data_IF_827108298814
#
_entry.id   IF_827108298814
#
_cell.length_a   1.000
_cell.length_b   1.000
_cell.length_c   1.000
_cell.angle_alpha   90.00
_cell.angle_beta   90.00
_cell.angle_gamma   90.00
#
_symmetry.space_group_name_H-M   'P 1'
#
loop_
_entity.id
_entity.type
_entity.pdbx_description
1 polymer ?
#
# COMPACT_ATOMS: atom_id res chain seq x y z
N UNK A 1 33.62 -8.99 -48.09
CA UNK A 1 32.85 -9.43 -48.20
C UNK A 1 31.47 -8.04 -48.69
N UNK A 2 30.11 -8.18 -49.09
CA UNK A 2 29.94 -7.64 -50.03
C UNK A 2 28.22 -6.80 -49.42
N UNK A 3 28.26 -5.83 -49.18
CA UNK A 3 26.93 -5.15 -48.65
C UNK A 3 25.47 -5.19 -48.60
N UNK A 4 25.53 -6.14 -49.61
CA UNK A 4 24.29 -6.62 -49.87
C UNK A 4 23.84 -8.01 -49.16
N UNK A 5 25.10 -8.69 -48.64
CA UNK A 5 24.89 -9.92 -47.52
C UNK A 5 24.02 -9.47 -46.59
N UNK A 6 24.91 -8.18 -45.90
CA UNK A 6 24.53 -8.17 -44.35
C UNK A 6 22.79 -8.04 -44.31
N UNK A 7 22.33 -6.88 -45.63
CA UNK A 7 21.33 -6.12 -45.92
C UNK A 7 20.01 -7.41 -45.56
N UNK A 8 20.45 -8.99 -46.12
CA UNK A 8 19.07 -9.86 -46.34
C UNK A 8 19.08 -10.25 -45.08
N UNK A 9 19.90 -10.76 -43.90
CA UNK A 9 19.86 -11.00 -42.79
C UNK A 9 19.27 -10.30 -41.84
N UNK A 10 19.64 -8.56 -41.34
CA UNK A 10 18.70 -8.24 -41.48
C UNK A 10 17.24 -7.92 -41.60
N UNK A 11 16.68 -8.38 -42.85
CA UNK A 11 15.45 -8.52 -43.19
C UNK A 11 14.78 -9.69 -42.79
N UNK A 12 15.46 -11.21 -42.67
CA UNK A 12 15.25 -11.96 -42.12
C UNK A 12 14.45 -12.06 -40.54
N UNK A 13 16.13 -11.54 -39.68
CA UNK A 13 15.64 -11.12 -38.32
C UNK A 13 14.54 -10.99 -37.95
N UNK A 14 13.84 -9.58 -38.87
CA UNK A 14 13.25 -8.96 -38.41
C UNK A 14 11.84 -9.53 -38.93
N UNK A 15 11.69 -10.76 -39.78
CA UNK A 15 10.56 -11.47 -40.10
C UNK A 15 10.50 -12.48 -39.13
N UNK A 16 11.28 -13.36 -38.67
CA UNK A 16 11.35 -14.38 -37.58
C UNK A 16 10.98 -13.36 -35.92
N UNK A 17 11.43 -11.91 -35.93
CA UNK A 17 10.81 -11.46 -34.48
C UNK A 17 9.23 -10.99 -34.46
N UNK A 18 8.61 -10.49 -36.22
CA UNK A 18 7.96 -10.29 -36.18
C UNK A 18 6.28 -11.33 -36.16
N UNK A 19 7.18 -12.33 -36.48
CA UNK A 19 6.38 -13.62 -36.31
C UNK A 19 5.82 -14.20 -34.96
N UNK A 20 6.98 -14.13 -34.13
CA UNK A 20 6.53 -14.54 -32.77
C UNK A 20 5.82 -13.30 -32.10
N UNK A 21 5.99 -11.90 -32.13
CA UNK A 21 5.26 -10.97 -31.66
C UNK A 21 3.17 -10.99 -32.04
N UNK A 22 3.46 -11.41 -33.27
CA UNK A 22 2.03 -12.18 -33.65
C UNK A 22 1.39 -13.31 -33.07
N UNK A 23 2.34 -13.95 -33.15
CA UNK A 23 1.93 -15.39 -32.14
C UNK A 23 1.36 -15.03 -30.92
N UNK A 24 1.92 -14.00 -30.22
CA UNK A 24 1.16 -13.60 -28.88
C UNK A 24 0.62 -12.61 -28.51
N UNK A 25 0.48 -11.97 -29.74
CA UNK A 25 -0.55 -11.18 -29.78
C UNK A 25 -1.97 -11.88 -29.85
N UNK A 26 -1.75 -12.84 -30.88
CA UNK A 26 -2.68 -13.61 -31.29
C UNK A 26 -3.72 -14.74 -30.29
N UNK A 27 -2.70 -15.38 -29.30
CA UNK A 27 -2.66 -16.25 -28.32
C UNK A 27 -3.72 -15.13 -26.88
N UNK A 28 -3.56 -13.82 -26.56
CA UNK A 28 -3.61 -13.32 -25.65
C UNK A 28 -5.54 -12.84 -26.34
N UNK A 29 -5.86 -12.50 -27.73
CA UNK A 29 -6.69 -11.87 -28.11
C UNK A 29 -7.90 -13.15 -28.57
N UNK A 30 -7.31 -14.33 -28.77
CA UNK A 30 -8.09 -15.56 -28.30
C UNK A 30 -8.39 -16.14 -27.10
N UNK A 31 -7.65 -16.10 -26.11
CA UNK A 31 -8.07 -16.70 -24.84
C UNK A 31 -9.54 -15.55 -24.07
N UNK A 32 -8.88 -14.27 -24.24
CA UNK A 32 -10.04 -13.16 -23.84
C UNK A 32 -11.47 -13.31 -24.44
N UNK A 33 -11.33 -13.50 -25.77
CA UNK A 33 -13.38 -14.01 -26.66
C UNK A 33 -13.51 -15.25 -26.41
N UNK A 34 -12.48 -16.17 -25.26
CA UNK A 34 -13.02 -17.35 -25.36
C UNK A 34 -14.29 -17.47 -23.55
N UNK A 35 -14.32 -16.35 -22.60
CA UNK A 35 -14.64 -16.16 -21.51
C UNK A 35 -15.76 -15.19 -21.48
N UNK A 36 -15.35 -14.63 -21.95
CA UNK A 36 -16.94 -13.60 -22.00
C UNK A 36 -17.79 -13.23 -23.66
N UNK A 37 -18.54 -13.87 -24.04
CA UNK A 37 -19.05 -13.48 -24.96
C UNK A 37 -20.86 -12.10 -24.06
N UNK A 38 -20.75 -11.43 -25.04
CA UNK A 38 -21.92 -10.84 -25.08
C UNK A 38 -21.87 -9.27 -25.50
N UNK A 39 -22.79 -8.90 -26.33
CA UNK A 39 -23.73 -7.32 -26.85
C UNK A 39 -23.16 -6.41 -26.40
N UNK A 40 -23.03 -5.38 -26.86
CA UNK A 40 -23.35 -4.18 -27.14
C UNK A 40 -24.65 -3.61 -27.33
N UNK A 41 -24.57 -2.52 -26.31
CA UNK A 41 -25.09 -0.88 -26.74
C UNK A 41 -24.67 0.20 -26.23
N UNK A 42 -24.65 0.64 -26.79
CA UNK A 42 -24.03 1.93 -26.26
C UNK A 42 -24.98 3.23 -26.45
N UNK A 43 -24.73 4.13 -25.38
CA UNK A 43 -25.47 5.20 -25.07
C UNK A 43 -24.36 6.46 -24.54
N UNK A 44 -24.15 7.26 -25.58
CA UNK A 44 -23.69 8.42 -25.52
C UNK A 44 -24.32 9.67 -24.58
N UNK A 45 -23.53 9.83 -22.96
CA UNK A 45 -23.68 11.94 -23.04
C UNK A 45 -22.65 12.53 -22.23
N UNK A 46 -22.35 13.27 -22.37
CA UNK A 46 -21.41 13.65 -21.86
C UNK A 46 -21.44 14.99 -20.98
N UNK A 47 -21.32 15.36 -19.85
CA UNK A 47 -20.88 16.29 -18.92
C UNK A 47 -19.83 16.55 -17.79
N UNK A 48 -19.37 17.98 -18.12
CA UNK A 48 -19.19 18.86 -17.83
C UNK A 48 -18.13 18.14 -16.23
N UNK A 49 -16.44 18.75 -16.39
CA UNK A 49 -15.36 18.68 -15.51
C UNK A 49 -15.84 19.80 -14.18
N UNK A 50 -16.66 20.03 -13.15
CA UNK A 50 -16.35 20.85 -12.35
C UNK A 50 -16.37 20.04 -10.74
N UNK A 51 -15.92 19.93 -9.42
CA UNK A 51 -15.52 19.97 -8.51
C UNK A 51 -15.93 18.51 -7.58
N UNK A 52 -15.02 17.61 -8.14
CA UNK A 52 -14.75 16.70 -6.68
C UNK A 52 -13.66 16.62 -6.21
N UNK A 53 -13.34 17.28 -4.50
CA UNK A 53 -12.13 16.81 -3.89
C UNK A 53 -12.41 16.68 -2.56
N UNK A 54 -13.89 15.52 -2.27
CA UNK A 54 -13.63 15.74 -0.69
C UNK A 54 -14.39 13.81 -0.59
N UNK A 55 -13.60 12.57 -0.73
CA UNK A 55 -13.36 11.72 -0.36
C UNK A 55 -12.39 10.75 -0.10
N UNK A 56 -11.47 10.90 1.01
CA UNK A 56 -10.90 10.33 1.28
C UNK A 56 -11.29 9.85 2.82
N UNK A 57 -11.94 9.91 3.12
CA UNK A 57 -12.81 9.38 4.12
C UNK A 57 -12.83 8.02 4.77
N UNK A 58 -12.13 7.66 5.98
CA UNK A 58 -11.75 6.58 6.56
C UNK A 58 -13.44 5.83 6.33
N UNK A 59 -13.57 4.58 5.77
CA UNK A 59 -14.50 3.92 5.88
C UNK A 59 -15.42 3.45 7.49
N UNK A 60 -16.75 4.41 7.51
CA UNK A 60 -18.01 4.17 8.66
C UNK A 60 -18.78 4.56 8.16
N UNK A 61 -19.45 3.35 7.57
CA UNK A 61 -21.03 3.17 7.61
C UNK A 61 -21.38 2.07 8.34
N UNK A 62 -21.89 2.62 9.52
CA UNK A 62 -22.75 1.77 10.15
C UNK A 62 -23.70 2.52 10.70
N UNK A 63 -24.94 2.98 11.02
CA UNK A 63 -26.27 2.41 11.59
C UNK A 63 -27.45 2.44 10.80
N UNK A 64 -28.55 1.49 11.25
CA UNK A 64 -29.44 1.37 11.09
C UNK A 64 -30.41 2.20 11.59
N UNK A 65 -32.06 2.89 11.45
CA UNK A 65 -33.03 3.13 12.41
C UNK A 65 -33.43 4.25 13.51
N UNK A 66 -34.15 4.68 12.62
CA UNK A 66 -35.58 5.36 13.60
C UNK A 66 -35.29 6.80 14.23
N UNK A 67 -36.50 7.70 13.86
CA UNK A 67 -37.00 8.75 14.43
C UNK A 67 -36.46 9.92 15.12
N UNK A 68 -36.93 11.05 14.41
CA UNK A 68 -36.65 12.21 14.78
C UNK A 68 -37.99 12.43 16.03
N UNK A 69 -37.65 13.64 16.82
CA UNK A 69 -36.96 14.98 16.96
C UNK A 69 -37.36 15.38 18.50
N UNK A 70 -36.89 16.60 19.37
CA UNK A 70 -35.96 17.28 19.05
C UNK A 70 -35.91 18.08 20.57
N UNK A 71 -34.72 18.72 20.60
CA UNK A 71 -34.34 19.81 21.39
C UNK A 71 -32.98 20.04 22.13
N UNK A 72 -32.54 21.11 21.76
CA UNK A 72 -31.83 22.05 22.48
C UNK A 72 -31.78 23.03 23.34
N UNK A 73 -31.21 23.30 24.23
CA UNK A 73 -29.26 24.06 24.34
C UNK A 73 -28.53 24.31 25.26
N UNK A 74 -27.85 24.52 25.05
CA UNK A 74 -26.46 25.39 25.53
C UNK A 74 -25.90 24.96 26.98
N UNK A 75 -24.44 25.54 27.08
CA UNK A 75 -23.75 25.77 28.04
C UNK A 75 -23.84 24.96 29.79
N UNK A 76 -23.42 24.61 30.17
CA UNK A 76 -22.64 24.64 31.66
C UNK A 76 -21.67 23.54 31.54
N UNK A 77 -20.57 23.91 32.25
CA UNK A 77 -19.69 22.82 33.10
C UNK A 77 -17.80 23.01 32.00
N UNK A 78 -17.50 23.64 31.22
CA UNK A 78 -16.43 24.62 31.03
C UNK A 78 -16.12 25.31 32.40
N UNK A 79 -16.25 24.96 33.50
CA UNK A 79 -16.16 25.31 35.15
C UNK A 79 -15.85 24.33 36.01
N UNK A 80 -14.67 23.63 36.26
CA UNK A 80 -14.38 23.53 37.42
C UNK A 80 -12.83 22.88 36.79
N UNK A 81 -11.88 24.19 36.60
CA UNK A 81 -10.52 23.80 36.34
C UNK A 81 -9.79 23.82 37.78
N UNK A 82 -8.70 22.89 37.36
CA UNK A 82 -7.53 23.31 38.35
C UNK A 82 -7.49 23.74 39.46
N UNK A 83 -7.77 23.16 40.67
CA UNK A 83 -7.48 23.48 42.00
C UNK A 83 -7.24 21.86 42.39
N UNK A 84 -6.39 21.25 43.14
CA UNK A 84 -5.35 21.93 44.04
C UNK A 84 -4.00 21.00 43.74
N UNK A 85 -2.97 21.51 43.67
CA UNK A 85 -1.70 21.85 44.91
C UNK A 85 -1.31 20.99 45.43
N UNK A 86 0.03 20.69 45.14
CA UNK A 86 1.18 19.83 45.82
C UNK A 86 2.46 20.13 46.37
N UNK A 87 3.35 20.11 46.85
CA UNK A 87 3.35 19.15 47.78
C UNK A 87 3.83 20.03 49.02
N UNK A 88 4.26 19.26 50.73
CA UNK A 88 5.64 18.83 50.95
C UNK A 88 5.92 17.38 51.89
N UNK A 89 7.07 16.79 52.22
CA UNK A 89 8.23 16.88 52.23
C UNK A 89 8.76 15.32 52.35
N UNK A 90 9.51 15.10 53.45
CA UNK A 90 10.81 14.12 53.53
C UNK A 90 10.54 13.39 54.93
N UNK A 91 11.31 12.09 55.38
CA UNK A 91 11.97 11.74 56.16
C UNK A 91 12.10 10.27 55.52
N UNK A 92 13.50 9.78 55.61
CA UNK A 92 14.39 9.04 56.64
C UNK A 92 13.51 8.04 57.59
N UNK A 93 14.16 6.61 57.67
CA UNK A 93 15.30 6.03 56.88
C UNK A 93 15.42 4.74 57.34
N UNK A 94 16.32 3.90 57.59
CA UNK A 94 16.93 2.54 58.27
C UNK A 94 16.55 1.02 57.85
N UNK A 95 18.21 0.76 57.18
CA UNK A 95 18.59 -0.57 56.86
C UNK A 95 17.63 -2.03 56.59
N UNK A 96 18.46 -2.91 55.88
CA UNK A 96 17.98 -4.34 55.73
C UNK A 96 18.67 -5.32 56.72
N UNK A 97 18.45 -6.52 56.60
CA UNK A 97 19.44 -6.83 55.67
C UNK A 97 18.54 -8.55 54.43
N UNK A 98 19.56 -8.71 53.61
CA UNK A 98 18.72 -10.56 52.89
C UNK A 98 19.36 -11.31 53.96
N UNK A 99 19.31 -12.95 53.50
CA UNK A 99 19.89 -13.86 53.10
C UNK A 99 19.38 -14.69 51.65
N UNK A 100 20.98 -14.90 51.61
CA UNK A 100 20.84 -15.90 50.24
C UNK A 100 20.14 -16.89 50.44
N UNK A 101 19.49 -17.94 49.93
CA UNK A 101 20.02 -19.29 49.75
C UNK A 101 20.50 -19.74 48.47
N UNK A 102 21.14 -20.78 47.97
CA UNK A 102 21.90 -21.54 47.30
C UNK A 102 21.50 -22.88 47.36
N UNK A 103 20.72 -23.53 46.55
CA UNK A 103 20.41 -24.98 46.55
C UNK A 103 20.34 -25.30 44.59
N UNK A 104 21.37 -26.08 44.72
CA UNK A 104 21.96 -26.95 43.32
C UNK A 104 20.81 -27.67 42.96
N UNK A 105 20.80 -28.37 41.87
CA UNK A 105 20.34 -29.64 40.92
C UNK A 105 18.30 -29.42 40.98
N UNK A 106 18.27 -29.87 39.77
CA UNK A 106 18.71 -31.33 38.81
C UNK A 106 18.18 -30.93 37.55
N UNK A 107 19.01 -31.77 36.59
CA UNK A 107 18.39 -31.09 35.13
C UNK A 107 17.04 -32.17 35.05
N UNK A 108 16.02 -31.06 34.43
CA UNK A 108 14.83 -31.97 33.32
C UNK A 108 15.27 -31.14 32.14
N UNK A 109 15.28 -32.51 31.28
CA UNK A 109 15.72 -32.69 30.03
C UNK A 109 13.82 -32.38 29.11
N UNK A 110 13.86 -31.11 29.24
CA UNK A 110 12.07 -30.84 28.06
C UNK A 110 12.72 -30.42 26.69
N UNK A 111 13.19 -31.13 25.78
CA UNK A 111 12.35 -30.93 24.23
C UNK A 111 11.67 -30.35 23.94
N UNK A 112 11.92 -28.64 23.08
CA UNK A 112 11.46 -28.07 22.35
C UNK A 112 9.88 -28.34 22.14
N UNK A 113 8.72 -28.33 22.61
CA UNK A 113 7.52 -28.75 21.84
C UNK A 113 7.33 -27.51 21.14
N UNK A 114 6.52 -27.60 19.86
CA UNK A 114 6.27 -27.06 19.10
C UNK A 114 5.01 -26.14 19.40
N UNK A 115 4.88 -24.98 19.72
CA UNK A 115 3.47 -24.62 19.65
C UNK A 115 2.60 -24.71 19.06
N UNK A 116 1.44 -25.59 19.74
CA UNK A 116 0.64 -26.12 18.75
C UNK A 116 -0.39 -24.65 18.69
N UNK A 117 -1.08 -24.45 18.19
CA UNK A 117 -2.29 -23.16 18.44
C UNK A 117 -3.22 -23.49 19.02
N UNK A 118 -3.52 -24.32 20.16
CA UNK A 118 -5.05 -23.79 21.02
C UNK A 118 -5.16 -22.95 22.12
N UNK A 119 -5.06 -21.87 21.61
CA UNK A 119 -6.01 -20.87 22.69
C UNK A 119 -6.70 -19.86 21.77
N UNK A 120 -8.07 -19.64 21.98
CA UNK A 120 -8.77 -19.14 21.49
C UNK A 120 -8.73 -17.58 21.38
N UNK A 121 -7.22 -17.16 20.84
CA UNK A 121 -7.55 -15.68 21.58
C UNK A 121 -7.49 -15.02 20.14
N UNK A 122 -8.51 -14.16 19.91
CA UNK A 122 -8.84 -13.43 18.80
C UNK A 122 -7.59 -12.34 18.76
N UNK A 123 -6.97 -12.42 17.28
CA UNK A 123 -5.80 -11.47 17.05
C UNK A 123 -6.51 -10.47 16.62
N UNK A 124 -5.97 -9.58 17.51
CA UNK A 124 -6.01 -8.33 17.56
C UNK A 124 -5.69 -7.32 16.25
N UNK A 125 -5.94 -6.69 16.13
CA UNK A 125 -5.89 -5.90 14.64
C UNK A 125 -5.94 -4.59 14.75
N UNK A 126 -5.11 -3.25 13.75
CA UNK A 126 -5.44 -2.25 14.12
C UNK A 126 -6.91 -1.83 13.46
N UNK A 127 -7.68 -0.97 14.43
CA UNK A 127 -8.78 -0.77 14.11
C UNK A 127 -10.14 -0.32 12.78
N UNK A 128 -8.84 -0.24 12.03
CA UNK A 128 -9.41 -0.16 10.23
C UNK A 128 -10.05 -1.58 9.79
N UNK A 129 -9.47 -2.58 10.33
CA UNK A 129 -9.94 -4.34 10.15
C UNK A 129 -11.18 -4.27 11.44
N UNK A 130 -12.38 -4.31 10.61
CA UNK A 130 -13.77 -5.00 11.62
C UNK A 130 -13.64 -6.17 11.41
N UNK A 131 -14.92 -7.02 12.62
CA UNK A 131 -15.41 -8.29 12.17
C UNK A 131 -15.99 -8.31 10.63
N UNK A 132 -16.37 -7.06 10.31
CA UNK A 132 -16.99 -7.10 8.92
C UNK A 132 -16.21 -6.84 8.09
N UNK A 133 -14.92 -6.67 7.81
CA UNK A 133 -13.98 -6.32 6.81
C UNK A 133 -14.20 -7.61 6.28
N UNK A 134 -14.03 -7.23 4.74
CA UNK A 134 -13.80 -8.37 3.83
C UNK A 134 -12.19 -9.18 3.60
N UNK A 135 -12.50 -10.40 3.42
CA UNK A 135 -11.45 -10.96 3.77
C UNK A 135 -9.82 -10.68 3.03
N UNK A 136 -10.59 -9.90 1.68
CA UNK A 136 -9.24 -9.82 1.10
C UNK A 136 -8.45 -8.63 1.65
N UNK A 137 -8.96 -7.65 2.52
CA UNK A 137 -8.56 -6.43 2.83
C UNK A 137 -7.78 -6.98 4.25
N UNK A 138 -8.49 -7.85 4.99
CA UNK A 138 -8.02 -8.33 6.48
C UNK A 138 -6.73 -8.91 5.92
N UNK A 139 -6.32 -10.16 5.18
CA UNK A 139 -5.36 -10.27 4.29
C UNK A 139 -4.08 -9.53 4.08
N UNK A 140 -4.40 -8.75 2.83
CA UNK A 140 -3.80 -7.14 2.87
C UNK A 140 -3.03 -7.13 4.41
N UNK A 141 -4.13 -6.39 5.30
CA UNK A 141 -3.45 -6.01 6.61
C UNK A 141 -2.87 -6.89 7.64
N UNK A 142 -2.70 -8.74 7.12
CA UNK A 142 -2.19 -9.58 7.59
C UNK A 142 -1.14 -9.96 7.47
N UNK A 143 -0.61 -9.81 5.77
CA UNK A 143 0.18 -10.19 5.35
C UNK A 143 1.22 -8.98 4.53
N UNK A 144 0.91 -8.06 3.94
CA UNK A 144 1.24 -7.14 3.30
C UNK A 144 1.73 -5.72 3.38
N UNK A 145 0.69 -5.32 4.51
CA UNK A 145 0.66 -3.10 4.71
C UNK A 145 1.52 -3.40 6.18
N UNK A 146 2.49 -2.79 5.39
CA UNK A 146 3.76 -2.11 6.77
C UNK A 146 4.50 -3.31 6.74
N UNK A 147 4.61 -4.11 5.88
CA UNK A 147 5.82 -5.31 5.59
C UNK A 147 7.07 -4.13 5.01
N UNK A 148 8.45 -3.91 5.20
CA UNK A 148 8.98 -3.55 4.30
C UNK A 148 9.04 -3.90 2.49
N UNK A 149 9.02 -3.38 1.72
CA UNK A 149 9.13 -4.17 0.55
C UNK A 149 10.07 -3.22 -0.47
N UNK A 150 10.95 -4.23 -0.82
CA UNK A 150 12.34 -3.75 -1.81
C UNK A 150 12.72 -3.82 -3.10
N UNK A 151 11.66 -4.61 -3.62
CA UNK A 151 11.33 -4.57 -5.24
C UNK A 151 10.69 -3.89 -6.20
N UNK A 152 11.15 -3.34 -6.78
CA UNK A 152 10.71 -2.14 -7.91
C UNK A 152 9.24 -2.43 -8.62
N UNK A 153 9.04 -3.75 -8.68
CA UNK A 153 7.54 -3.72 -9.54
C UNK A 153 6.62 -3.96 -8.41
N UNK A 154 6.90 -4.35 -7.28
CA UNK A 154 6.22 -4.24 -5.85
C UNK A 154 5.68 -3.44 -5.48
N UNK A 155 6.83 -2.03 -5.53
CA UNK A 155 6.86 -1.02 -5.16
C UNK A 155 6.06 0.27 -6.02
N UNK A 156 6.53 -0.31 -7.48
CA UNK A 156 5.53 0.66 -8.46
C UNK A 156 3.39 0.17 -8.30
N UNK A 157 3.69 -1.21 -7.49
CA UNK A 157 2.48 -1.85 -7.76
C UNK A 157 1.46 -0.90 -6.71
N UNK A 158 2.09 -1.05 -5.53
CA UNK A 158 1.54 -0.24 -4.21
C UNK A 158 1.24 1.05 -4.47
N UNK A 159 2.36 1.65 -5.17
CA UNK A 159 2.23 3.34 -5.44
C UNK A 159 0.94 3.37 -6.86
N UNK A 160 0.80 2.45 -7.70
CA UNK A 160 -0.29 2.52 -8.43
C UNK A 160 -1.54 2.60 -7.71
N UNK A 161 -1.74 1.69 -6.88
CA UNK A 161 -3.05 1.00 -5.89
C UNK A 161 -3.38 1.81 -5.02
N UNK A 162 -2.04 3.30 -4.35
CA UNK A 162 -2.58 4.08 -3.11
C UNK A 162 -2.99 5.34 -4.25
N UNK A 163 -2.32 5.39 -5.26
CA UNK A 163 -2.88 6.26 -6.50
C UNK A 163 -4.55 6.55 -6.30
N UNK A 164 -5.31 4.92 -6.75
CA UNK A 164 -6.29 4.26 -6.73
C UNK A 164 -7.40 5.10 -5.45
N UNK A 165 -6.75 5.44 -4.65
CA UNK A 165 -7.09 5.41 -3.42
C UNK A 165 -8.45 7.04 -3.42
N UNK A 166 -8.04 7.87 -4.62
CA UNK A 166 -8.77 8.83 -4.70
C UNK A 166 -10.25 8.61 -5.51
N UNK A 167 -10.11 7.04 -6.05
CA UNK A 167 -11.12 6.58 -7.05
C UNK A 167 -12.25 5.66 -6.39
N UNK A 168 -11.51 4.89 -5.33
CA UNK A 168 -12.01 3.65 -4.59
C UNK A 168 -11.33 3.59 -3.12
N UNK A 169 -12.13 2.32 -2.22
CA UNK A 169 -11.67 2.09 -1.13
C UNK A 169 -10.50 0.97 -1.04
N UNK A 170 -9.53 0.66 -0.35
CA UNK A 170 -8.76 -0.72 -0.57
C UNK A 170 -9.39 -1.95 -1.01
N UNK A 171 -10.71 -2.39 0.01
CA UNK A 171 -10.92 -3.15 -0.48
C UNK A 171 -11.38 -3.84 -1.97
N UNK A 172 -11.96 -2.48 -2.18
CA UNK A 172 -12.80 -2.42 -4.00
C UNK A 172 -10.97 -2.79 -5.10
N UNK A 173 -9.88 -2.00 -4.77
CA UNK A 173 -8.72 -1.88 -5.00
C UNK A 173 -8.53 -3.79 -4.97
N UNK A 174 -8.20 -3.89 -3.80
CA UNK A 174 -7.84 -5.37 -3.60
C UNK A 174 -8.13 -6.83 -4.24
N UNK A 175 -9.78 -6.24 -4.43
CA UNK A 175 -10.90 -7.26 -5.42
C UNK A 175 -10.33 -7.29 -6.88
N UNK A 176 -9.59 -6.11 -7.33
CA UNK A 176 -9.55 -6.20 -8.48
C UNK A 176 -7.87 -6.13 -8.91
N UNK A 177 -7.04 -6.83 -7.80
CA UNK A 177 -5.78 -6.53 -7.76
C UNK A 177 -4.98 -7.55 -9.24
N UNK A 178 -5.64 -8.66 -9.07
CA UNK A 178 -4.90 -9.33 -10.06
C UNK A 178 -4.81 -8.57 -11.29
N UNK A 179 -6.73 -8.70 -11.84
CA UNK A 179 -6.75 -8.06 -12.98
C UNK A 179 -5.94 -6.59 -13.06
N UNK A 180 -5.53 -5.95 -12.74
CA UNK A 180 -4.74 -4.65 -12.54
C UNK A 180 -3.04 -5.39 -12.91
N UNK A 181 -2.94 -6.33 -12.45
CA UNK A 181 -1.38 -7.32 -12.60
C UNK A 181 -1.47 -7.46 -14.12
N UNK A 182 -2.57 -8.26 -14.34
CA UNK A 182 -2.29 -8.54 -15.68
C UNK A 182 -2.78 -7.85 -17.01
N UNK A 183 -3.34 -6.79 -16.51
CA UNK A 183 -3.50 -5.36 -17.53
C UNK A 183 -1.95 -4.53 -17.53
N UNK A 184 -1.67 -4.36 -16.19
CA UNK A 184 -0.05 -3.63 -16.20
C UNK A 184 1.08 -4.77 -16.37
N UNK A 185 0.86 -5.74 -17.01
CA UNK A 185 1.77 -6.87 -16.95
C UNK A 185 2.87 -6.61 -16.19
N UNK A 186 2.17 -7.44 -14.80
CA UNK A 186 2.95 -7.65 -13.02
C UNK A 186 3.42 -6.46 -12.84
N UNK A 187 2.93 -5.22 -13.34
CA UNK A 187 3.68 -3.81 -12.66
C UNK A 187 5.01 -3.87 -12.95
N UNK A 188 5.31 -4.62 -14.50
CA UNK A 188 7.55 -4.55 -15.15
C UNK A 188 7.22 -2.78 -15.38
N UNK A 189 7.71 -2.05 -15.08
CA UNK A 189 8.31 -0.56 -15.39
C UNK A 189 8.42 -0.83 -16.79
N UNK A 190 9.23 -1.33 -17.04
CA UNK A 190 10.16 -1.97 -18.99
C UNK A 190 8.79 -2.13 -19.68
N UNK A 191 7.84 -2.61 -19.06
CA UNK A 191 6.52 -3.12 -20.09
C UNK A 191 5.91 -2.10 -20.62
N UNK A 192 5.63 -1.69 -18.80
CA UNK A 192 4.15 -0.65 -18.53
C UNK A 192 4.72 0.36 -19.39
N UNK A 193 5.97 1.25 -19.52
CA UNK A 193 6.33 2.50 -19.99
C UNK A 193 6.09 2.33 -21.42
N UNK A 194 6.14 1.40 -22.10
CA UNK A 194 5.80 1.08 -23.32
C UNK A 194 4.19 0.69 -23.69
N UNK A 195 3.17 0.98 -23.02
CA UNK A 195 2.08 0.79 -23.30
C UNK A 195 2.03 2.24 -24.11
N UNK A 196 0.94 2.02 -25.05
CA UNK A 196 0.65 3.45 -26.43
C UNK A 196 -1.06 3.19 -25.87
N UNK A 197 -1.86 4.05 -26.88
CA UNK A 197 -2.92 4.50 -27.24
C UNK A 197 -4.07 3.36 -27.20
N UNK A 198 -3.55 2.09 -27.84
CA UNK A 198 -4.59 0.79 -27.86
C UNK A 198 -4.45 0.12 -26.79
N UNK A 199 -3.20 0.24 -25.90
CA UNK A 199 -3.51 -0.57 -24.33
C UNK A 199 -4.22 0.17 -23.58
N UNK A 200 -4.41 1.66 -23.85
CA UNK A 200 -5.04 2.42 -23.04
C UNK A 200 -6.60 2.26 -23.21
N UNK A 201 -6.67 2.55 -24.14
CA UNK A 201 -8.19 2.00 -25.40
C UNK A 201 -9.08 0.43 -24.46
N UNK A 202 -8.03 -0.54 -24.18
CA UNK A 202 -8.48 -1.81 -24.31
C UNK A 202 -8.48 -1.74 -22.40
N UNK A 203 -7.70 -0.95 -21.74
CA UNK A 203 -7.55 -0.92 -20.26
C UNK A 203 -8.97 -0.68 -19.87
N UNK A 204 -8.92 1.10 -20.56
CA UNK A 204 -9.78 1.51 -20.10
C UNK A 204 -11.31 1.29 -20.19
N UNK A 205 -11.85 0.72 -21.84
CA UNK A 205 -13.05 -0.26 -22.16
C UNK A 205 -13.48 -1.27 -21.08
N UNK A 206 -12.25 -1.74 -20.47
CA UNK A 206 -13.00 -3.10 -19.39
C UNK A 206 -13.17 -2.53 -18.35
N UNK A 207 -14.85 -3.14 -18.47
CA UNK A 207 -15.85 -2.15 -17.11
C UNK A 207 -15.50 -2.88 -15.88
N UNK A 208 -14.97 -3.99 -15.93
CA UNK A 208 -14.72 -4.87 -15.04
C UNK A 208 -13.33 -4.25 -13.91
N UNK A 209 -12.37 -3.38 -14.69
CA UNK A 209 -10.95 -2.93 -14.38
C UNK A 209 -11.72 -1.48 -13.29
N UNK A 210 -13.07 -1.12 -13.74
CA UNK A 210 -13.10 0.38 -13.18
C UNK A 210 -12.48 1.23 -13.19
N UNK A 211 -11.79 1.14 -14.46
CA UNK A 211 -10.03 2.14 -14.31
C UNK A 211 -10.17 3.60 -15.30
N UNK A 212 -10.69 4.84 -15.02
CA UNK A 212 -10.81 5.75 -16.07
C UNK A 212 -9.39 6.18 -17.00
N UNK A 213 -9.63 6.38 -17.90
CA UNK A 213 -8.33 6.15 -18.94
C UNK A 213 -7.35 6.90 -18.42
N UNK A 214 -7.49 7.96 -18.03
CA UNK A 214 -6.65 9.24 -16.89
C UNK A 214 -5.72 8.89 -15.74
N UNK A 215 -6.38 7.27 -15.32
CA UNK A 215 -5.67 6.51 -14.67
C UNK A 215 -4.48 5.86 -14.90
N UNK A 216 -5.28 4.93 -16.06
CA UNK A 216 -4.48 4.22 -17.03
C UNK A 216 -3.57 4.72 -17.76
N UNK A 217 -3.32 6.30 -18.15
CA UNK A 217 -2.40 7.12 -18.94
C UNK A 217 -1.17 7.39 -17.83
N UNK A 218 -1.73 8.00 -16.49
CA UNK A 218 -1.28 7.88 -15.10
C UNK A 218 -0.18 6.81 -14.37
N UNK A 219 -0.83 5.58 -14.77
CA UNK A 219 0.14 4.97 -14.67
C UNK A 219 1.52 4.25 -15.34
N UNK A 220 1.12 4.55 -16.67
CA UNK A 220 2.00 4.47 -18.27
C UNK A 220 2.91 5.78 -17.75
N UNK A 221 2.74 6.66 -17.45
CA UNK A 221 3.57 7.96 -17.08
C UNK A 221 4.44 7.78 -15.96
N UNK A 222 3.68 6.77 -15.09
CA UNK A 222 4.83 6.96 -13.74
C UNK A 222 5.64 5.84 -14.02
N UNK A 223 5.56 4.87 -14.89
CA UNK A 223 6.32 3.91 -15.45
C UNK A 223 7.86 4.55 -15.87
N UNK A 224 7.50 5.59 -16.70
CA UNK A 224 8.59 6.16 -17.34
C UNK A 224 9.13 7.24 -16.51
N UNK A 225 8.28 7.21 -15.57
CA UNK A 225 9.27 8.09 -14.38
C UNK A 225 10.07 6.86 -13.43
N UNK A 226 9.64 6.43 -13.12
CA UNK A 226 10.28 5.11 -12.27
C UNK A 226 11.97 4.59 -13.40
N UNK A 227 11.74 4.33 -14.90
CA UNK A 227 12.56 4.00 -15.50
C UNK A 227 14.42 4.71 -15.33
N UNK A 228 13.16 6.33 -15.43
CA UNK A 228 14.26 7.82 -15.16
C UNK A 228 15.03 7.76 -13.79
N UNK A 229 14.09 7.73 -12.66
CA UNK A 229 14.45 6.99 -11.50
C UNK A 229 15.67 6.35 -11.56
N UNK A 230 15.49 5.00 -12.04
CA UNK A 230 16.01 4.24 -11.73
C UNK A 230 17.19 4.17 -12.42
N UNK A 231 17.52 5.11 -13.78
CA UNK A 231 18.45 5.05 -14.34
C UNK A 231 19.93 6.43 -13.30
N UNK A 232 19.21 7.18 -12.53
CA UNK A 232 19.73 8.08 -11.69
C UNK A 232 19.90 7.55 -10.50
N UNK A 233 19.24 6.32 -9.93
CA UNK A 233 19.55 6.11 -8.63
C UNK A 233 19.82 4.26 -8.48
N UNK A 234 20.19 4.15 -9.58
CA UNK A 234 20.12 2.36 -9.76
C UNK A 234 18.35 1.34 -9.18
N UNK A 235 18.06 1.77 -8.44
CA UNK A 235 16.84 1.51 -8.53
C UNK A 235 15.34 2.63 -7.73
N UNK A 236 14.38 1.94 -8.23
CA UNK A 236 13.02 3.39 -7.58
C UNK A 236 13.20 2.68 -6.45
N UNK A 237 13.30 1.68 -5.78
CA UNK A 237 13.52 1.27 -4.72
C UNK A 237 14.82 1.81 -3.75
N UNK A 238 15.74 2.11 -4.27
CA UNK A 238 16.95 3.09 -3.33
C UNK A 238 16.53 4.33 -3.17
N UNK A 239 16.08 4.81 -4.57
CA UNK A 239 15.28 6.28 -4.15
C UNK A 239 14.13 6.64 -3.30
N UNK A 240 13.24 5.53 -3.31
CA UNK A 240 12.09 5.86 -2.43
C UNK A 240 12.64 5.75 -0.33
N UNK A 241 13.73 4.40 -0.31
CA UNK A 241 14.22 3.96 0.76
C UNK A 241 15.43 5.23 1.28
N UNK A 242 15.99 5.98 0.28
CA UNK A 242 16.73 6.47 0.43
C UNK A 242 16.09 8.55 1.36
N UNK A 243 14.93 8.60 0.95
CA UNK A 243 14.09 9.38 2.08
C UNK A 243 13.93 8.74 3.66
N UNK A 244 14.43 7.71 3.76
CA UNK A 244 14.33 7.14 5.07
C UNK A 244 15.52 7.00 5.63
N UNK A 245 16.53 7.13 4.99
CA UNK A 245 17.90 6.79 5.63
C UNK A 245 17.90 4.99 5.36
N UNK A 246 17.19 4.34 4.34
CA UNK A 246 16.90 3.03 4.30
C UNK A 246 16.88 2.36 5.58
N UNK A 247 15.53 2.82 6.35
CA UNK A 247 15.40 2.25 7.68
C UNK A 247 13.86 2.51 8.12
N UNK A 248 12.75 1.90 7.95
CA UNK A 248 11.81 2.37 8.09
C UNK A 248 11.53 3.58 9.23
N UNK A 249 10.41 3.95 9.39
CA UNK A 249 10.01 4.96 10.19
C UNK A 249 9.14 4.24 11.27
N UNK A 250 9.63 3.60 12.23
CA UNK A 250 8.66 3.13 13.63
C UNK A 250 7.84 4.02 14.50
N UNK A 251 6.70 4.07 13.81
CA UNK A 251 5.86 4.64 14.57
C UNK A 251 5.13 4.16 15.90
N UNK A 252 4.49 4.31 16.84
CA UNK A 252 4.16 4.19 18.47
C UNK A 252 2.94 4.60 18.71
N UNK A 253 2.23 4.26 17.50
CA UNK A 253 0.61 4.94 17.74
C UNK A 253 -0.34 4.24 18.77
N UNK A 254 -0.75 4.73 19.79
CA UNK A 254 -2.00 3.55 20.98
C UNK A 254 -3.07 3.73 20.19
N UNK A 255 -3.91 4.74 19.02
CA UNK A 255 -5.14 5.17 18.92
C UNK A 255 -5.21 5.57 17.33
N UNK A 256 -6.30 5.23 16.95
CA UNK A 256 -6.53 5.71 15.11
C UNK A 256 -6.33 6.87 15.38
N UNK A 257 -6.77 7.62 15.58
CA UNK A 257 -6.65 9.01 15.47
C UNK A 257 -5.87 9.75 15.68
N UNK A 258 -4.88 9.12 16.07
CA UNK A 258 -3.10 9.28 16.64
C UNK A 258 -2.67 9.47 15.05
N UNK A 259 -2.37 8.75 14.07
CA UNK A 259 -2.36 8.35 12.80
C UNK A 259 -2.73 9.19 11.89
N UNK A 260 -1.94 9.98 11.24
CA UNK A 260 -2.14 11.33 10.80
C UNK A 260 -2.40 10.67 9.04
N UNK A 261 -3.22 11.27 8.77
CA UNK A 261 -3.27 11.46 6.85
C UNK A 261 -1.94 11.61 6.23
N UNK A 262 -1.55 12.42 6.12
CA UNK A 262 -0.06 12.87 5.82
C UNK A 262 0.82 13.55 6.76
N UNK A 263 2.65 13.44 6.57
CA UNK A 263 3.45 13.76 7.22
C UNK A 263 4.23 14.95 6.72
N UNK A 264 5.27 15.17 7.17
CA UNK A 264 6.14 16.16 6.46
C UNK A 264 7.29 15.45 5.56
N UNK A 265 7.11 14.51 5.57
CA UNK A 265 8.15 13.27 4.86
C UNK A 265 7.58 12.62 3.83
N UNK A 266 6.11 12.67 3.74
CA UNK A 266 5.20 12.50 2.53
C UNK A 266 5.18 13.52 1.74
N UNK A 267 5.03 14.76 2.27
CA UNK A 267 5.21 15.93 1.24
C UNK A 267 6.22 16.37 1.07
N UNK A 268 7.64 16.22 1.52
CA UNK A 268 8.57 16.61 0.68
C UNK A 268 8.98 15.24 -0.62
N UNK A 269 8.44 13.79 -0.39
CA UNK A 269 8.46 12.91 -1.49
C UNK A 269 7.64 13.37 -2.52
N UNK A 270 6.24 13.20 -2.05
CA UNK A 270 5.57 13.87 -2.85
C UNK A 270 5.53 15.07 -3.65
N UNK A 271 6.35 16.20 -3.09
CA UNK A 271 6.48 17.51 -3.68
C UNK A 271 7.88 16.60 -5.07
N UNK A 272 8.56 16.06 -4.71
CA UNK A 272 10.22 15.26 -5.47
C UNK A 272 9.62 14.13 -6.60
N UNK A 273 8.25 13.42 -6.19
CA UNK A 273 7.66 12.67 -7.33
C UNK A 273 7.13 13.74 -8.16
N UNK A 274 6.17 14.78 -8.00
CA UNK A 274 5.43 15.60 -8.76
C UNK A 274 6.35 16.31 -9.48
N UNK A 275 7.56 17.15 -8.97
CA UNK A 275 8.77 17.32 -9.95
C UNK A 275 9.31 16.85 -10.86
N UNK A 276 9.54 15.55 -10.47
CA UNK A 276 9.83 14.31 -11.58
C UNK A 276 8.88 13.77 -12.74
N UNK A 277 8.01 14.55 -12.56
CA UNK A 277 6.69 14.19 -13.13
C UNK A 277 5.93 13.46 -12.83
N UNK A 278 5.86 12.80 -11.71
CA UNK A 278 5.14 11.40 -11.54
C UNK A 278 3.39 12.29 -11.09
N UNK A 279 2.27 11.39 -11.50
CA UNK A 279 1.03 12.23 -11.25
C UNK A 279 0.15 11.34 -10.56
N UNK A 280 -0.89 11.98 -10.18
CA UNK A 280 -1.56 11.47 -8.59
C UNK A 280 -0.57 11.38 -7.63
N UNK A 281 0.17 11.35 -7.65
CA UNK A 281 1.19 11.29 -5.96
C UNK A 281 1.30 12.38 -4.84
N UNK A 282 -0.07 13.06 -4.60
CA UNK A 282 -0.30 13.76 -3.54
C UNK A 282 0.24 13.75 -2.16
N UNK A 283 0.49 14.13 -1.50
CA UNK A 283 1.06 14.04 0.10
C UNK A 283 0.34 12.71 0.70
N UNK A 284 -1.00 12.62 0.98
CA UNK A 284 -1.67 11.80 1.20
C UNK A 284 -1.56 10.38 0.80
N UNK A 285 -1.31 10.26 -0.59
CA UNK A 285 -1.68 9.61 -1.44
C UNK A 285 0.02 8.79 -1.10
N UNK A 286 1.09 9.66 -0.66
CA UNK A 286 2.00 9.05 -0.73
C UNK A 286 2.64 8.87 0.46
N UNK A 287 1.86 9.08 1.73
CA UNK A 287 2.28 8.43 2.97
C UNK A 287 1.14 7.20 3.28
N UNK A 288 -0.16 6.99 2.41
CA UNK A 288 -0.41 5.79 2.36
C UNK A 288 0.56 4.58 1.37
N UNK A 289 1.07 4.90 0.17
CA UNK A 289 2.20 3.95 -0.02
C UNK A 289 2.83 4.05 0.98
N UNK A 290 3.60 4.48 1.68
CA UNK A 290 4.89 4.81 2.36
C UNK A 290 4.40 3.87 3.53
N UNK A 291 2.91 4.22 3.91
CA UNK A 291 2.83 2.35 5.48
C UNK A 291 2.29 1.30 4.52
N UNK A 292 1.76 0.94 3.26
CA UNK A 292 1.53 -0.08 2.45
C UNK A 292 3.03 -1.20 1.88
N UNK A 293 3.76 0.08 1.65
CA UNK A 293 5.30 -0.84 1.16
C UNK A 293 5.96 -0.85 2.61
N UNK A 294 5.69 -0.41 4.01
CA UNK A 294 6.36 -0.64 4.90
C UNK A 294 7.93 0.72 5.14
N UNK A 295 7.76 1.52 4.42
CA UNK A 295 8.45 2.89 4.61
C UNK A 295 8.05 3.43 5.51
N UNK A 296 6.60 3.38 6.51
CA UNK A 296 6.67 3.71 7.88
C UNK A 296 6.16 2.59 8.56
N UNK A 297 5.92 2.27 9.89
CA UNK A 297 5.30 1.14 10.78
C UNK A 297 4.45 1.90 11.57
N UNK A 298 3.33 2.02 11.13
CA UNK A 298 2.00 2.84 11.40
C UNK A 298 1.34 1.84 11.84
N UNK A 299 1.37 0.45 11.73
CA UNK A 299 0.42 -0.72 12.89
C UNK A 299 0.43 0.31 14.71
N UNK A 300 -0.86 0.18 14.70
CA UNK A 300 -1.51 0.33 16.19
C UNK A 300 -0.41 -0.65 17.23
N UNK A 301 0.42 -0.23 18.32
CA UNK A 301 1.37 -0.81 19.28
C UNK A 301 0.28 -2.00 19.81
N UNK A 302 -1.01 -2.01 19.76
CA UNK A 302 -2.02 -3.57 20.24
C UNK A 302 -2.18 -3.51 18.88
N UNK A 303 -2.06 -4.11 17.99
CA UNK A 303 -2.38 -4.75 17.10
C UNK A 303 -0.94 -5.74 17.02
N UNK A 304 -1.38 -7.35 16.63
CA UNK A 304 -0.75 -8.41 16.01
C UNK A 304 0.75 -8.18 15.29
N UNK A 305 0.98 -7.67 14.64
CA UNK A 305 1.17 -7.73 13.52
C UNK A 305 2.92 -6.10 14.00
N UNK A 306 2.09 -5.61 15.04
CA UNK A 306 2.80 -4.25 15.32
C UNK A 306 4.69 -5.04 15.60
N UNK A 307 4.76 -6.04 16.37
CA UNK A 307 6.21 -6.27 16.75
C UNK A 307 6.75 -6.88 15.70
N UNK A 308 6.12 -7.97 15.14
CA UNK A 308 6.36 -8.46 13.75
C UNK A 308 7.51 -7.58 12.76
N UNK A 309 6.21 -6.29 12.29
CA UNK A 309 6.90 -5.43 11.07
C UNK A 309 8.20 -4.77 11.93
N UNK A 310 7.87 -4.39 13.31
CA UNK A 310 8.98 -3.78 13.95
C UNK A 310 10.15 -4.34 13.62
N UNK A 311 9.86 -5.72 14.12
CA UNK A 311 11.45 -6.97 14.29
C UNK A 311 12.34 -7.29 12.89
N UNK A 312 10.82 -6.85 11.53
CA UNK A 312 11.34 -6.60 9.79
C UNK A 312 11.78 -5.74 9.46
N UNK A 313 11.21 -4.47 10.50
CA UNK A 313 11.91 -3.04 9.85
C UNK A 313 13.40 -2.59 10.56
N UNK A 314 13.87 -3.85 11.58
CA UNK A 314 15.34 -3.38 12.08
C UNK A 314 16.00 -4.25 11.75
N UNK A 315 15.79 -5.02 10.44
CA UNK A 315 17.05 -6.27 9.61
C UNK A 315 17.69 -5.02 8.72
N UNK A 316 19.06 -5.50 8.64
CA UNK A 316 19.69 -4.55 7.35
C UNK A 316 18.87 -4.65 6.62
N UNK A 317 18.81 -3.33 5.55
CA UNK A 317 18.87 -2.95 4.13
C UNK A 317 19.76 -3.77 2.96
N UNK A 318 18.74 -4.44 2.14
CA UNK A 318 19.51 -5.74 1.34
C UNK A 318 20.19 -7.07 2.03
N UNK A 319 19.50 -7.30 2.67
CA UNK A 319 18.90 -8.87 3.21
C UNK A 319 17.53 -9.69 2.48
N UNK A 320 18.00 -9.49 0.81
CA UNK A 320 17.42 -10.05 0.05
C UNK A 320 17.01 -9.83 -0.88
#
# INVERSE_FOLDING_TARGET
>A
MSRASVRKNVLETNRYLNEKDKSSQSFLSRHLKKIYPIGLNRSNSSLSLSSLSLSLSLSQNSNDSSLTEPTSPLDHKISLALRLIRPPERRSGVTAPFPRNVRSAQNLNIQPGSPTPSDGGELRRCNWITKSSDEVYVSFHDECWGVPVYDDRQLFELLAMSGMLMDYNWTEILKRKQLYREAFAEFDPNSVAKMGDAEVEEISSNKAMMLAESRVRCIIDNAKCILKVAGEFGSFSNYMWSYVNHKPTINRFKHPRNVPLRTPKAEVISKDLQRRGFRFVGPVIVYSFMQAAGLTIDHLVDCYRYDECTNLAERPWRHI
#
